data_IF_092780396922
#
_entry.id   IF_092780396922
#
_cell.length_a   1.000
_cell.length_b   1.000
_cell.length_c   1.000
_cell.angle_alpha   90.00
_cell.angle_beta   90.00
_cell.angle_gamma   90.00
#
_symmetry.space_group_name_H-M   'P 1'
#
loop_
_entity.id
_entity.type
_entity.pdbx_description
1 polymer ?
#
# COMPACT_ATOMS: atom_id res chain seq x y z
N UNK A 1 -30.25 62.29 43.27
CA UNK A 1 -30.58 61.35 42.19
C UNK A 1 -29.46 61.59 41.17
N UNK A 2 -28.90 60.61 40.73
CA UNK A 2 -28.24 60.21 39.14
C UNK A 2 -27.10 60.72 39.37
N UNK A 3 -25.82 60.09 39.37
CA UNK A 3 -24.54 59.58 38.06
C UNK A 3 -24.08 60.90 37.78
N UNK A 4 -22.37 61.04 37.90
CA UNK A 4 -21.86 61.72 36.85
C UNK A 4 -21.15 61.02 35.77
N UNK A 5 -20.52 61.49 34.88
CA UNK A 5 -20.30 60.75 33.82
C UNK A 5 -18.67 61.03 33.76
N UNK A 6 -17.95 59.55 34.28
CA UNK A 6 -16.52 59.68 33.15
C UNK A 6 -16.14 59.09 32.02
N UNK A 7 -14.80 59.72 31.35
CA UNK A 7 -14.88 59.08 30.01
C UNK A 7 -13.73 58.25 29.78
N UNK A 8 -13.84 58.13 28.73
CA UNK A 8 -12.90 57.33 27.59
C UNK A 8 -12.31 55.69 27.71
N UNK A 9 -12.77 55.15 26.59
CA UNK A 9 -11.56 54.50 25.79
C UNK A 9 -10.40 53.30 26.40
N UNK A 10 -10.47 52.41 26.52
CA UNK A 10 -9.60 51.17 25.88
C UNK A 10 -10.28 50.31 25.18
N UNK A 11 -9.79 50.26 23.91
CA UNK A 11 -9.83 49.54 23.15
C UNK A 11 -8.61 48.59 23.21
N UNK A 12 -9.04 47.27 23.23
CA UNK A 12 -8.26 45.79 23.31
C UNK A 12 -8.90 45.39 21.85
N UNK A 13 -7.87 44.77 20.85
CA UNK A 13 -8.26 44.21 19.75
C UNK A 13 -8.19 42.79 20.44
N UNK A 14 -8.93 41.80 19.86
CA UNK A 14 -9.07 40.38 20.26
C UNK A 14 -9.72 39.97 19.07
N UNK A 15 -9.39 40.23 18.15
CA UNK A 15 -9.37 39.32 17.09
C UNK A 15 -8.72 38.17 17.45
N UNK A 16 -9.84 37.23 17.70
CA UNK A 16 -9.38 35.81 17.92
C UNK A 16 -9.69 34.94 16.30
N UNK A 17 -8.14 34.90 15.56
CA UNK A 17 -8.72 33.79 14.30
C UNK A 17 -8.80 32.47 15.06
N UNK A 18 -9.98 32.14 15.12
CA UNK A 18 -10.18 30.77 15.13
C UNK A 18 -10.03 29.70 13.67
N UNK A 19 -8.65 29.46 13.71
CA UNK A 19 -8.20 28.33 12.96
C UNK A 19 -9.29 27.27 13.71
N UNK A 20 -10.08 26.70 12.65
CA UNK A 20 -10.44 25.48 13.05
C UNK A 20 -9.89 24.06 12.76
N UNK A 21 -9.70 23.32 14.05
CA UNK A 21 -9.02 22.35 14.33
C UNK A 21 -9.89 21.54 13.56
N UNK A 22 -9.35 21.22 12.22
CA UNK A 22 -9.93 19.94 11.69
C UNK A 22 -9.60 18.36 12.12
N UNK A 23 -11.08 17.67 12.95
CA UNK A 23 -9.94 16.84 13.71
C UNK A 23 -9.51 15.78 12.54
N UNK A 24 -8.21 15.28 12.22
CA UNK A 24 -7.55 14.59 11.49
C UNK A 24 -8.62 13.42 11.53
N UNK A 25 -9.11 13.15 10.33
CA UNK A 25 -9.77 11.47 9.76
C UNK A 25 -9.30 10.24 10.57
N UNK A 26 -9.55 9.60 11.51
CA UNK A 26 -8.58 8.67 11.75
C UNK A 26 -8.06 7.76 10.97
N UNK A 27 -6.85 7.43 10.56
CA UNK A 27 -6.61 6.27 9.61
C UNK A 27 -7.39 5.59 9.93
N UNK A 28 -7.66 4.79 8.44
CA UNK A 28 -8.81 3.60 8.74
C UNK A 28 -8.26 2.60 9.17
N UNK A 29 -7.96 2.04 9.86
CA UNK A 29 -7.93 0.27 10.00
C UNK A 29 -8.40 -0.19 8.75
N UNK A 30 -7.63 -1.66 8.61
CA UNK A 30 -8.03 -2.10 7.20
C UNK A 30 -9.01 -2.58 7.38
N UNK A 31 -9.90 -3.19 6.27
CA UNK A 31 -11.41 -4.16 5.72
C UNK A 31 -11.11 -5.24 5.47
N UNK A 32 -11.88 -5.93 5.68
CA UNK A 32 -12.12 -7.36 4.44
C UNK A 32 -12.20 -7.20 3.21
N UNK A 33 -13.34 -5.93 3.14
CA UNK A 33 -13.20 -5.51 1.67
C UNK A 33 -11.84 -4.65 1.28
N UNK A 34 -11.38 -4.30 1.89
CA UNK A 34 -9.84 -3.47 1.50
C UNK A 34 -8.82 -4.61 1.03
N UNK A 35 -8.88 -6.06 1.85
CA UNK A 35 -8.40 -7.19 1.34
C UNK A 35 -8.78 -7.58 0.37
N UNK A 36 -9.73 -7.70 -0.12
CA UNK A 36 -10.44 -8.41 -1.35
C UNK A 36 -10.07 -7.52 -2.67
N UNK A 37 -9.61 -6.17 -2.34
CA UNK A 37 -9.47 -5.45 -3.22
C UNK A 37 -8.49 -5.08 -3.98
N UNK A 38 -7.38 -5.54 -2.60
CA UNK A 38 -5.84 -5.93 -2.85
C UNK A 38 -5.93 -6.96 -4.07
N UNK A 39 -6.60 -7.84 -3.20
CA UNK A 39 -6.29 -9.19 -4.11
C UNK A 39 -6.59 -9.27 -5.83
N UNK A 40 -7.75 -8.34 -5.64
CA UNK A 40 -8.60 -8.40 -7.15
C UNK A 40 -7.53 -7.79 -8.19
N UNK A 41 -6.59 -6.72 -7.55
CA UNK A 41 -5.86 -5.91 -8.02
C UNK A 41 -4.75 -6.71 -8.63
N UNK A 42 -4.01 -7.28 -7.12
CA UNK A 42 -2.69 -8.27 -7.60
C UNK A 42 -2.96 -9.24 -8.63
N UNK A 43 -4.46 -9.90 -8.59
CA UNK A 43 -4.89 -10.89 -9.22
C UNK A 43 -4.65 -10.37 -11.11
N UNK A 44 -4.91 -9.52 -11.29
CA UNK A 44 -5.38 -8.58 -12.31
C UNK A 44 -3.81 -8.08 -12.82
N UNK A 45 -2.98 -7.85 -11.98
CA UNK A 45 -1.42 -7.67 -12.34
C UNK A 45 -0.87 -8.74 -13.20
N UNK A 46 -1.39 -10.16 -12.87
CA UNK A 46 -0.90 -11.25 -13.39
C UNK A 46 -0.07 -12.28 -12.23
N UNK A 47 -0.53 -11.72 -10.91
CA UNK A 47 -0.01 -12.30 -9.91
C UNK A 47 -1.08 -13.52 -9.02
N UNK A 48 -0.78 -14.60 -8.54
CA UNK A 48 -1.66 -15.03 -8.55
C UNK A 48 -1.24 -15.51 -6.65
N UNK A 49 -2.65 -15.03 -5.96
CA UNK A 49 -2.68 -14.88 -4.50
C UNK A 49 -2.79 -16.22 -3.81
N UNK A 50 -1.71 -16.96 -2.79
CA UNK A 50 -2.06 -17.88 -1.92
C UNK A 50 -1.72 -18.41 -1.02
N UNK A 51 -2.65 -18.95 -0.14
CA UNK A 51 -2.48 -18.99 1.20
C UNK A 51 -1.69 -20.24 1.48
N UNK A 52 -0.33 -20.55 2.28
CA UNK A 52 0.23 -21.39 2.42
C UNK A 52 0.35 -22.03 3.73
N UNK A 53 0.39 -23.31 3.94
CA UNK A 53 0.97 -23.44 5.34
C UNK A 53 2.86 -24.44 5.58
N UNK A 54 3.07 -24.43 4.19
CA UNK A 54 4.23 -24.86 3.71
C UNK A 54 5.32 -23.25 3.55
N UNK A 55 5.62 -22.92 4.65
CA UNK A 55 6.33 -21.65 4.38
C UNK A 55 7.44 -21.60 4.99
N UNK A 56 8.78 -21.13 4.62
CA UNK A 56 10.20 -20.80 5.80
C UNK A 56 9.91 -20.18 7.31
N UNK A 57 10.24 -20.94 8.40
CA UNK A 57 9.98 -20.36 9.86
C UNK A 57 10.31 -19.21 9.43
N UNK A 58 9.38 -18.20 10.53
CA UNK A 58 9.06 -16.61 10.44
C UNK A 58 8.92 -15.59 9.35
N UNK A 59 8.26 -16.18 8.14
CA UNK A 59 8.18 -15.38 7.27
C UNK A 59 6.61 -15.18 7.17
N UNK A 60 6.15 -14.31 7.22
CA UNK A 60 4.58 -13.74 7.14
C UNK A 60 4.04 -13.54 5.59
N UNK A 61 5.13 -13.58 4.58
CA UNK A 61 4.79 -13.81 3.42
C UNK A 61 5.85 -13.86 2.73
N UNK A 62 6.35 -13.82 1.52
CA UNK A 62 7.02 -13.67 0.66
C UNK A 62 6.13 -13.71 -1.14
N UNK A 63 6.83 -12.38 -1.94
CA UNK A 63 6.49 -12.63 -3.67
C UNK A 63 7.94 -13.57 -4.08
N UNK A 64 7.13 -14.12 -4.94
CA UNK A 64 7.93 -15.09 -5.93
C UNK A 64 7.91 -14.52 -7.21
N UNK A 65 8.92 -14.39 -8.16
CA UNK A 65 8.63 -14.12 -9.25
C UNK A 65 10.07 -14.87 -10.08
N UNK A 66 9.66 -15.85 -10.30
CA UNK A 66 10.63 -16.69 -11.28
C UNK A 66 11.31 -16.57 -12.79
N UNK A 67 10.26 -15.71 -13.65
CA UNK A 67 10.30 -15.42 -14.82
C UNK A 67 10.02 -16.55 -15.74
N UNK A 68 9.16 -17.79 -15.22
CA UNK A 68 8.89 -18.62 -15.94
C UNK A 68 7.25 -18.90 -15.67
N UNK A 69 6.82 -19.22 -14.65
CA UNK A 69 5.53 -19.58 -13.88
C UNK A 69 5.03 -17.84 -13.63
N UNK A 70 3.61 -18.19 -13.19
CA UNK A 70 3.22 -17.11 -12.90
C UNK A 70 3.40 -16.87 -11.67
N UNK A 71 4.14 -15.70 -11.32
CA UNK A 71 4.05 -14.78 -10.25
C UNK A 71 3.18 -15.01 -8.94
N UNK A 72 3.60 -15.10 -7.48
CA UNK A 72 2.77 -15.71 -7.04
C UNK A 72 3.04 -14.78 -5.62
N UNK A 73 2.14 -14.29 -4.47
CA UNK A 73 1.75 -14.00 -3.69
C UNK A 73 1.73 -14.64 -2.61
N UNK A 74 2.43 -14.96 -1.54
CA UNK A 74 2.62 -16.01 -0.60
C UNK A 74 1.66 -15.75 0.47
N UNK A 75 0.77 -15.91 1.18
CA UNK A 75 1.10 -15.51 2.68
C UNK A 75 0.83 -16.92 3.55
N UNK A 76 1.90 -16.94 4.30
CA UNK A 76 2.59 -17.62 5.31
C UNK A 76 1.20 -17.71 7.01
N UNK A 77 0.26 -18.84 6.45
CA UNK A 77 -0.70 -19.01 7.95
C UNK A 77 -0.71 -19.45 8.91
N UNK A 78 0.83 -19.76 8.81
CA UNK A 78 1.11 -20.45 10.30
C UNK A 78 1.78 -19.25 11.13
N UNK A 79 2.27 -18.01 10.48
CA UNK A 79 3.00 -17.26 10.96
C UNK A 79 2.10 -15.44 10.84
N UNK A 80 0.74 -16.01 10.55
CA UNK A 80 -0.12 -14.84 10.21
C UNK A 80 -1.40 -15.15 11.07
N UNK A 81 -1.97 -14.51 12.20
CA UNK A 81 -3.34 -14.59 11.92
C UNK A 81 -4.38 -14.02 11.28
N UNK A 82 -4.76 -15.24 10.44
CA UNK A 82 -5.64 -14.80 9.39
C UNK A 82 -6.77 -14.27 10.00
N UNK A 83 -7.29 -14.70 11.40
CA UNK A 83 -8.45 -14.04 11.39
C UNK A 83 -8.37 -12.15 11.97
N UNK A 84 -6.89 -11.75 11.73
CA UNK A 84 -7.19 -10.81 12.05
C UNK A 84 -6.34 -9.86 10.44
N UNK A 85 -7.82 -8.65 10.49
CA UNK A 85 -8.02 -8.12 9.29
C UNK A 85 -6.19 -7.14 9.13
N UNK A 86 -6.28 -6.66 10.10
CA UNK A 86 -4.83 -5.99 9.80
C UNK A 86 -3.41 -6.57 9.74
N UNK A 87 -2.98 -7.41 10.72
CA UNK A 87 -2.11 -8.21 10.15
C UNK A 87 -1.87 -9.09 8.68
N UNK A 88 -3.15 -9.73 8.54
CA UNK A 88 -3.50 -9.69 6.61
C UNK A 88 -2.69 -8.66 5.89
N UNK A 89 -3.88 -7.52 6.29
CA UNK A 89 -3.35 -6.64 5.69
C UNK A 89 -1.93 -5.95 5.21
N UNK A 90 -0.72 -5.85 6.25
CA UNK A 90 -0.06 -5.86 6.70
C UNK A 90 0.83 -6.61 5.44
N UNK A 91 1.28 -7.98 5.85
CA UNK A 91 1.66 -8.87 5.17
C UNK A 91 1.55 -8.56 3.49
N UNK A 92 -0.24 -8.30 2.97
CA UNK A 92 -0.50 -7.93 1.56
C UNK A 92 0.23 -6.91 1.38
N UNK A 93 0.47 -5.71 1.81
CA UNK A 93 0.60 -4.60 1.62
C UNK A 93 1.92 -4.55 1.32
N UNK A 94 2.78 -5.03 2.30
CA UNK A 94 4.39 -5.44 2.19
C UNK A 94 4.53 -6.27 0.62
N UNK A 95 4.15 -7.63 0.24
CA UNK A 95 4.18 -8.27 -0.70
C UNK A 95 3.69 -7.43 -1.82
N UNK A 96 2.50 -6.76 -1.66
CA UNK A 96 1.77 -6.11 -3.15
C UNK A 96 3.34 -4.79 -3.43
N UNK A 97 4.28 -4.59 -2.40
CA UNK A 97 4.92 -3.30 -2.65
C UNK A 97 6.48 -3.87 -3.84
N UNK A 98 6.43 -5.22 -3.30
CA UNK A 98 7.25 -6.19 -4.56
C UNK A 98 6.91 -6.65 -5.22
N UNK A 99 5.79 -6.82 -6.05
CA UNK A 99 4.92 -6.66 -6.89
C UNK A 99 4.71 -5.41 -7.76
N UNK A 100 4.71 -4.27 -6.95
CA UNK A 100 4.37 -2.87 -7.40
C UNK A 100 6.30 -3.02 -7.98
N UNK A 101 7.29 -2.79 -7.19
CA UNK A 101 8.58 -2.96 -7.85
C UNK A 101 8.86 -4.04 -9.53
N UNK A 102 8.52 -4.97 -9.34
CA UNK A 102 7.90 -5.88 -10.44
C UNK A 102 7.29 -5.22 -11.61
N UNK A 103 6.46 -4.84 -11.32
CA UNK A 103 5.45 -3.81 -12.70
C UNK A 103 6.40 -2.92 -13.03
N UNK A 104 7.14 -1.88 -11.90
CA UNK A 104 7.92 -0.98 -12.85
C UNK A 104 9.46 -1.16 -13.15
N UNK A 105 9.76 -2.43 -12.95
CA UNK A 105 11.48 -2.89 -13.33
C UNK A 105 12.18 -1.79 -11.87
N UNK A 106 11.55 -1.39 -11.43
CA UNK A 106 13.10 -0.91 -10.21
C UNK A 106 11.98 -1.09 -9.00
N UNK A 107 11.18 0.06 -8.69
CA UNK A 107 11.30 0.97 -7.54
C UNK A 107 9.26 1.23 -7.50
N UNK A 108 8.74 0.78 -6.12
CA UNK A 108 7.56 1.43 -6.22
C UNK A 108 7.46 2.77 -5.59
N UNK A 109 8.24 3.49 -4.95
CA UNK A 109 7.87 4.88 -4.68
C UNK A 109 9.31 5.53 -5.03
N UNK A 110 9.40 6.92 -5.51
CA UNK A 110 9.75 7.84 -6.08
C UNK A 110 11.13 8.09 -5.41
N UNK A 111 12.38 8.28 -6.35
CA UNK A 111 13.69 8.57 -5.49
C UNK A 111 13.70 9.60 -4.50
N UNK A 112 12.71 10.89 -5.14
CA UNK A 112 12.70 11.91 -4.65
C UNK A 112 11.19 11.71 -3.10
N UNK A 113 10.82 10.94 -2.98
CA UNK A 113 9.69 11.05 -1.79
C UNK A 113 10.88 10.12 -0.85
N UNK A 114 11.88 8.98 -0.78
CA UNK A 114 12.66 8.16 -0.24
C UNK A 114 13.03 8.96 0.74
N UNK A 115 13.90 10.05 0.90
CA UNK A 115 13.83 10.48 1.98
C UNK A 115 12.63 10.91 3.19
N UNK A 116 11.75 11.33 2.75
CA UNK A 116 10.80 11.50 3.18
C UNK A 116 9.91 10.12 3.85
N UNK A 117 10.17 9.09 2.83
CA UNK A 117 10.02 7.68 3.90
C UNK A 117 10.35 7.22 4.74
N UNK A 118 11.74 7.27 4.41
CA UNK A 118 12.46 6.64 5.20
C UNK A 118 12.12 6.92 7.11
N UNK A 119 12.12 8.49 6.55
CA UNK A 119 11.96 9.73 8.09
C UNK A 119 10.63 9.06 8.77
N UNK A 120 9.78 8.94 7.99
CA UNK A 120 8.33 8.47 8.23
C UNK A 120 8.91 6.83 9.15
N UNK A 121 9.41 6.06 7.92
CA UNK A 121 9.16 4.69 8.92
C UNK A 121 10.29 4.72 10.10
N UNK A 122 10.75 5.53 9.95
CA UNK A 122 12.06 5.97 10.86
C UNK A 122 11.28 6.48 12.88
N UNK A 123 9.94 6.89 12.19
CA UNK A 123 9.48 7.88 13.12
C UNK A 123 8.19 6.88 13.85
N UNK A 124 7.68 6.26 13.14
CA UNK A 124 6.42 5.40 12.66
C UNK A 124 6.40 3.56 13.85
N UNK A 125 7.60 3.39 13.08
CA UNK A 125 8.01 1.98 13.27
C UNK A 125 9.67 1.88 13.67
N UNK A 126 10.40 2.37 14.55
CA UNK A 126 11.94 2.87 14.49
C UNK A 126 12.88 1.02 14.85
N UNK A 127 11.90 -0.01 14.82
CA UNK A 127 12.34 -1.31 15.07
C UNK A 127 12.27 -2.10 13.70
N UNK A 128 11.37 -1.52 12.69
CA UNK A 128 11.50 -2.06 10.82
C UNK A 128 12.80 -1.17 10.66
N UNK A 129 13.17 -0.01 11.01
CA UNK A 129 14.29 1.07 10.39
C UNK A 129 15.81 0.71 11.02
N UNK A 130 15.28 -0.12 12.52
CA UNK A 130 16.66 -0.98 12.29
C UNK A 130 16.63 -2.19 12.27
N UNK A 131 15.54 -3.09 11.66
CA UNK A 131 16.03 -4.32 11.10
C UNK A 131 15.96 -4.64 9.52
N UNK A 132 15.84 -3.52 8.73
CA UNK A 132 16.33 -2.82 7.70
C UNK A 132 18.02 -2.83 7.69
N UNK A 133 18.29 -1.67 8.63
CA UNK A 133 19.79 -2.04 8.96
C UNK A 133 20.62 -2.90 9.08
N UNK A 134 20.27 -3.94 9.71
CA UNK A 134 21.07 -4.89 10.39
C UNK A 134 20.72 -6.31 9.58
N UNK A 135 19.47 -6.56 9.11
CA UNK A 135 19.36 -7.77 8.06
C UNK A 135 19.60 -7.72 6.66
N UNK A 136 19.40 -6.83 5.73
CA UNK A 136 19.14 -6.71 4.45
C UNK A 136 20.65 -6.17 4.07
N UNK A 137 20.79 -6.56 3.39
CA UNK A 137 22.17 -6.30 1.88
C UNK A 137 21.87 -4.41 1.67
N UNK A 138 23.17 -4.08 1.80
CA UNK A 138 23.03 -2.25 1.25
C UNK A 138 21.87 -2.13 -0.18
N UNK A 139 21.99 -3.05 -0.80
CA UNK A 139 21.03 -3.13 -2.20
C UNK A 139 19.63 -3.46 -2.53
N UNK A 140 19.37 -4.02 -1.30
CA UNK A 140 18.17 -4.76 -0.56
C UNK A 140 17.14 -3.60 0.11
N UNK A 141 18.00 -2.88 1.24
CA UNK A 141 17.63 -2.38 2.11
C UNK A 141 16.17 -1.22 1.44
N UNK A 142 16.53 -0.68 0.00
CA UNK A 142 15.73 0.19 -0.16
C UNK A 142 14.22 -0.06 -0.53
N UNK A 143 14.71 -1.54 -1.26
CA UNK A 143 13.22 -2.14 -1.52
C UNK A 143 12.29 -2.65 -0.39
N UNK A 144 12.94 -2.96 0.71
CA UNK A 144 12.60 -3.54 1.69
C UNK A 144 11.87 -2.09 2.88
N UNK A 145 12.81 -1.13 2.70
CA UNK A 145 12.01 -0.02 3.27
C UNK A 145 10.52 0.56 2.32
N UNK A 146 10.42 0.50 1.31
CA UNK A 146 9.56 0.95 0.59
C UNK A 146 8.72 -0.44 0.74
N UNK A 147 8.67 -1.33 1.45
CA UNK A 147 8.14 -2.39 1.72
C UNK A 147 6.79 -2.06 3.03
N UNK A 148 8.04 -2.14 4.14
CA UNK A 148 7.76 -1.96 5.67
C UNK A 148 6.91 -0.49 5.65
N UNK A 149 7.36 0.24 4.73
CA UNK A 149 6.34 1.44 4.83
C UNK A 149 5.11 1.91 4.26
N UNK A 150 4.84 0.74 3.19
CA UNK A 150 3.28 0.14 3.04
C UNK A 150 2.61 -0.26 3.42
N UNK A 151 3.41 -0.96 4.73
CA UNK A 151 2.76 -1.88 5.85
C UNK A 151 1.45 -0.85 6.50
N UNK A 152 2.39 0.28 7.10
CA UNK A 152 2.04 1.14 7.75
C UNK A 152 0.67 2.32 6.97
N UNK A 153 0.87 2.12 5.97
CA UNK A 153 -0.20 2.88 5.16
C UNK A 153 -1.45 2.56 5.35
N UNK A 154 -2.20 3.53 5.21
CA UNK A 154 -3.63 3.19 4.94
C UNK A 154 -4.62 2.46 3.31
N UNK A 155 -5.74 1.79 3.31
CA UNK A 155 -6.25 1.33 2.02
C UNK A 155 -5.88 2.12 1.07
N UNK A 156 -6.43 3.04 0.85
CA UNK A 156 -6.01 3.84 -0.01
C UNK A 156 -4.90 4.18 -0.33
N UNK A 157 -4.07 4.90 0.08
CA UNK A 157 -3.10 5.05 -0.23
C UNK A 157 -2.47 3.58 -1.12
N UNK A 158 -2.32 2.63 -0.65
CA UNK A 158 -1.60 1.54 -0.85
C UNK A 158 -2.25 1.28 -2.12
N UNK A 159 -3.61 1.13 -2.29
CA UNK A 159 -4.45 0.42 -3.13
C UNK A 159 -4.32 1.48 -4.59
N UNK A 160 -4.29 3.23 -4.54
CA UNK A 160 -3.50 4.14 -5.23
C UNK A 160 -2.47 3.92 -5.80
N UNK A 161 -1.54 3.54 -5.25
CA UNK A 161 0.31 3.77 -5.47
C UNK A 161 0.14 1.91 -6.78
N UNK A 162 -0.89 0.98 -6.18
CA UNK A 162 -1.01 -0.04 -6.61
C UNK A 162 -1.27 0.13 -8.15
N UNK A 163 -2.09 0.55 -8.11
CA UNK A 163 -2.48 0.89 -9.47
C UNK A 163 -2.01 1.73 -10.49
N UNK A 164 -1.06 2.46 -9.86
CA UNK A 164 -0.25 3.88 -10.57
C UNK A 164 1.00 2.80 -10.91
N UNK A 165 1.31 1.77 -10.24
CA UNK A 165 2.86 1.40 -10.64
C UNK A 165 2.71 -0.10 -11.04
N UNK A 166 1.44 -0.59 -11.05
CA UNK A 166 1.42 -1.81 -12.13
C UNK A 166 0.18 -1.55 -13.20
N UNK A 167 -0.24 -0.04 -13.50
CA UNK A 167 -1.38 0.26 -14.55
C UNK A 167 -1.41 -0.03 -15.79
N UNK A 168 -0.22 -0.83 -16.71
CA UNK A 168 0.37 -1.62 -17.96
C UNK A 168 -0.22 -2.85 -17.94
N UNK A 169 -0.39 -3.46 -16.67
CA UNK A 169 -0.80 -5.15 -16.89
C UNK A 169 -2.09 -4.80 -16.59
N UNK A 170 -3.04 -3.88 -15.50
CA UNK A 170 -4.04 -3.50 -15.34
C UNK A 170 -4.82 -3.22 -16.56
N UNK A 171 -4.29 -2.76 -17.63
CA UNK A 171 -4.65 -1.79 -19.38
C UNK A 171 -4.66 -3.09 -19.63
N UNK A 172 -3.77 -4.17 -19.67
CA UNK A 172 -3.98 -4.73 -20.70
C UNK A 172 -4.93 -5.98 -20.78
N UNK A 173 -5.15 -6.15 -19.14
CA UNK A 173 -6.38 -7.21 -19.45
C UNK A 173 -7.80 -6.30 -19.39
N UNK A 174 -8.20 -5.39 -18.85
CA UNK A 174 -9.54 -4.67 -20.10
C UNK A 174 -9.56 -4.62 -21.08
N UNK A 175 -8.23 -4.70 -22.30
CA UNK A 175 -8.35 -5.16 -23.41
C UNK A 175 -8.78 -6.11 -23.88
N UNK A 176 -8.54 -7.08 -22.97
CA UNK A 176 -8.47 -9.15 -23.44
C UNK A 176 -9.94 -9.03 -23.04
N UNK A 177 -10.08 -8.38 -21.91
CA UNK A 177 -11.77 -8.92 -21.76
C UNK A 177 -12.63 -8.49 -22.41
N UNK A 178 -12.43 -7.01 -23.66
CA UNK A 178 -13.13 -6.23 -24.27
C UNK A 178 -13.14 -6.87 -25.26
N UNK A 179 -12.49 -8.27 -25.98
CA UNK A 179 -12.41 -8.95 -27.30
C UNK A 179 -13.44 -10.17 -27.25
N UNK A 180 -14.19 -9.59 -27.62
CA UNK A 180 -15.43 -11.64 -28.21
C UNK A 180 -14.21 -12.60 -28.61
N UNK A 181 -14.78 -13.85 -27.60
CA UNK A 181 -14.44 -15.07 -28.34
C UNK A 181 -13.79 -15.36 -29.51
N UNK A 182 -13.00 -15.26 -30.51
CA UNK A 182 -12.97 -15.25 -32.10
C UNK A 182 -13.02 -16.64 -32.24
N UNK A 183 -14.30 -16.91 -33.01
CA UNK A 183 -14.92 -18.34 -33.35
C UNK A 183 -13.60 -18.90 -34.35
N UNK A 184 -13.43 -19.96 -34.40
CA UNK A 184 -12.54 -20.58 -35.63
C UNK A 184 -12.84 -20.01 -36.79
N UNK A 185 -12.88 -19.56 -37.79
CA UNK A 185 -13.11 -19.76 -39.17
C UNK A 185 -13.16 -20.88 -39.68
N UNK A 186 -14.44 -21.42 -40.21
CA UNK A 186 -14.58 -23.10 -40.53
C UNK A 186 -13.83 -23.37 -41.75
N UNK A 187 -12.70 -24.07 -41.48
CA UNK A 187 -11.79 -24.14 -43.01
C UNK A 187 -12.92 -24.86 -43.75
N UNK A 188 -13.54 -24.57 -44.77
CA UNK A 188 -13.92 -24.92 -45.82
C UNK A 188 -13.56 -26.12 -46.43
N UNK A 189 -13.97 -27.09 -46.37
CA UNK A 189 -12.59 -27.99 -47.46
C UNK A 189 -13.63 -28.22 -48.51
N UNK A 190 -13.13 -28.94 -49.78
CA UNK A 190 -13.66 -28.67 -51.30
C UNK A 190 -14.71 -29.82 -51.34
#
# INVERSE_FOLDING_TARGET
MSLPPSPALAALLAGGLLLGALPGLPARAASLEDIRLLENLINASGTETIVSGDCPPNHAGYYENDGRSIDRLVICKRNVDMGDVDAVWEVMAHEATHIMQSCTGTTAIADEQMPRTFRELQTMAPHYAKLISSEYSSAEQRLEAEAFWMELQTPPVVIELFRRNCAAYLRGLEGQRRQPPVLPSGRGHP
#
